data_IF_560199135647
#
_entry.id   IF_560199135647
#
_cell.length_a   1.000
_cell.length_b   1.000
_cell.length_c   1.000
_cell.angle_alpha   90.00
_cell.angle_beta   90.00
_cell.angle_gamma   90.00
#
_symmetry.space_group_name_H-M   'P 1'
#
loop_
_entity.id
_entity.type
_entity.pdbx_description
1 polymer ?
#
# COMPACT_ATOMS: atom_id res chain seq x y z
N UNK A 1 -34.15 -5.82 -44.48
CA UNK A 1 -33.35 -6.48 -44.26
C UNK A 1 -32.68 -6.62 -42.87
N UNK A 2 -32.38 -7.85 -42.42
CA UNK A 2 -31.84 -8.28 -41.58
C UNK A 2 -30.50 -7.30 -41.15
N UNK A 3 -30.46 -6.61 -39.92
CA UNK A 3 -29.16 -6.09 -39.25
C UNK A 3 -27.97 -6.90 -39.55
N UNK A 4 -27.06 -6.67 -40.53
CA UNK A 4 -26.00 -7.30 -39.64
C UNK A 4 -25.30 -7.82 -38.72
N UNK A 5 -25.06 -8.84 -37.70
CA UNK A 5 -24.65 -8.99 -36.47
C UNK A 5 -25.65 -10.04 -35.77
N UNK A 6 -27.20 -9.94 -35.73
CA UNK A 6 -27.86 -10.89 -35.19
C UNK A 6 -28.15 -12.38 -35.21
N UNK A 7 -27.31 -12.64 -36.31
CA UNK A 7 -27.16 -14.42 -36.72
C UNK A 7 -28.66 -14.60 -36.83
N UNK A 8 -29.47 -14.57 -36.82
CA UNK A 8 -30.88 -14.53 -37.62
C UNK A 8 -31.34 -14.49 -38.94
N UNK A 9 -31.32 -15.95 -39.75
CA UNK A 9 -32.00 -15.59 -40.93
C UNK A 9 -32.93 -16.45 -40.97
N UNK A 10 -33.52 -16.36 -42.47
CA UNK A 10 -34.63 -16.82 -42.50
C UNK A 10 -34.66 -17.66 -43.90
N UNK A 11 -35.28 -19.22 -43.31
CA UNK A 11 -34.90 -20.37 -43.96
C UNK A 11 -35.89 -20.65 -45.72
N UNK A 12 -35.00 -20.71 -46.62
CA UNK A 12 -36.10 -21.76 -47.49
C UNK A 12 -37.48 -22.36 -47.50
N UNK A 13 -37.69 -22.71 -46.09
CA UNK A 13 -38.59 -23.65 -45.57
C UNK A 13 -39.56 -22.61 -44.62
N UNK A 14 -39.00 -21.14 -44.76
CA UNK A 14 -40.09 -19.98 -44.43
C UNK A 14 -39.82 -19.67 -42.51
N UNK A 15 -39.04 -20.48 -42.13
CA UNK A 15 -38.86 -20.53 -40.77
C UNK A 15 -37.84 -19.77 -40.05
N UNK A 16 -37.62 -18.96 -39.33
CA UNK A 16 -36.49 -18.42 -39.04
C UNK A 16 -35.66 -18.80 -38.16
N UNK A 17 -33.92 -19.04 -38.60
CA UNK A 17 -33.60 -19.53 -37.95
C UNK A 17 -32.50 -18.55 -36.58
N UNK A 18 -32.17 -19.01 -35.73
CA UNK A 18 -31.34 -17.98 -34.46
C UNK A 18 -29.81 -18.61 -34.20
N UNK A 19 -29.23 -18.32 -34.56
CA UNK A 19 -28.19 -19.07 -33.84
C UNK A 19 -27.30 -18.62 -32.72
N UNK A 20 -26.83 -18.89 -31.60
CA UNK A 20 -26.61 -18.69 -30.49
C UNK A 20 -24.95 -19.84 -30.03
N UNK A 21 -24.55 -19.12 -29.52
CA UNK A 21 -22.84 -20.02 -28.39
C UNK A 21 -23.68 -20.62 -27.75
N UNK A 22 -23.59 -22.10 -27.42
CA UNK A 22 -23.52 -23.30 -26.84
C UNK A 22 -23.17 -24.11 -26.36
N UNK A 23 -21.81 -23.47 -26.47
CA UNK A 23 -20.47 -24.22 -25.55
C UNK A 23 -19.34 -23.18 -26.21
N UNK A 24 -18.24 -22.96 -25.09
CA UNK A 24 -17.09 -22.40 -25.39
C UNK A 24 -16.35 -23.57 -24.96
N UNK A 25 -15.58 -24.10 -26.21
CA UNK A 25 -14.55 -25.21 -25.67
C UNK A 25 -13.51 -24.90 -24.64
N UNK A 26 -12.16 -25.83 -24.34
CA UNK A 26 -11.52 -25.43 -23.77
C UNK A 26 -10.13 -24.57 -24.57
N UNK A 27 -10.27 -25.70 -25.76
CA UNK A 27 -9.63 -24.38 -26.99
C UNK A 27 -10.23 -23.17 -27.51
N UNK A 28 -11.00 -22.62 -26.89
CA UNK A 28 -11.43 -21.34 -26.86
C UNK A 28 -12.56 -21.56 -28.08
N UNK A 29 -12.86 -22.51 -29.17
CA UNK A 29 -13.40 -22.74 -30.05
C UNK A 29 -15.43 -22.50 -29.53
N UNK A 30 -15.91 -21.96 -30.33
CA UNK A 30 -17.18 -21.59 -29.85
C UNK A 30 -18.22 -22.61 -30.47
N UNK A 31 -18.90 -23.27 -29.91
CA UNK A 31 -20.14 -24.17 -30.47
C UNK A 31 -20.96 -23.99 -30.50
N UNK A 32 -21.79 -24.08 -31.93
CA UNK A 32 -23.02 -22.79 -31.85
C UNK A 32 -24.42 -23.99 -31.55
N UNK A 33 -25.60 -23.21 -31.52
CA UNK A 33 -26.89 -24.25 -31.20
C UNK A 33 -27.48 -23.59 -32.67
N UNK A 34 -28.84 -24.00 -32.60
CA UNK A 34 -29.43 -23.51 -33.19
C UNK A 34 -31.11 -23.25 -32.56
N UNK A 35 -31.76 -22.21 -32.85
CA UNK A 35 -33.58 -22.23 -32.45
C UNK A 35 -34.21 -21.75 -33.58
N UNK A 36 -35.38 -22.42 -33.79
CA UNK A 36 -36.29 -21.92 -34.84
C UNK A 36 -37.72 -21.20 -34.50
N UNK A 37 -38.21 -20.59 -35.12
CA UNK A 37 -39.25 -19.79 -34.77
C UNK A 37 -39.86 -19.39 -36.29
N UNK A 38 -41.28 -19.64 -36.19
CA UNK A 38 -42.33 -18.79 -37.15
C UNK A 38 -42.31 -17.41 -37.58
N UNK A 39 -41.81 -16.36 -36.84
CA UNK A 39 -41.16 -15.16 -37.11
C UNK A 39 -40.05 -14.75 -36.44
N UNK A 40 -39.86 -13.73 -36.90
CA UNK A 40 -38.21 -13.19 -36.58
C UNK A 40 -38.45 -13.01 -35.02
N UNK A 41 -39.42 -12.32 -34.54
CA UNK A 41 -39.34 -11.49 -33.13
C UNK A 41 -39.30 -13.43 -32.30
N UNK A 42 -40.07 -14.23 -32.89
CA UNK A 42 -40.03 -15.61 -31.77
C UNK A 42 -38.49 -16.00 -32.27
N UNK A 43 -38.25 -15.79 -33.10
CA UNK A 43 -36.57 -17.06 -33.37
C UNK A 43 -35.70 -16.21 -32.06
N UNK A 44 -35.78 -14.72 -31.94
CA UNK A 44 -34.77 -13.57 -31.47
C UNK A 44 -35.25 -13.76 -29.79
N UNK A 45 -36.48 -14.31 -29.47
CA UNK A 45 -36.95 -14.95 -28.10
C UNK A 45 -36.27 -15.73 -27.80
N UNK A 46 -36.37 -16.78 -28.35
CA UNK A 46 -36.03 -18.14 -28.08
C UNK A 46 -34.31 -18.29 -27.74
N UNK A 47 -33.66 -17.10 -29.44
CA UNK A 47 -32.14 -16.95 -28.94
C UNK A 47 -32.04 -16.39 -27.51
N UNK A 48 -32.58 -15.69 -27.33
CA UNK A 48 -32.52 -14.55 -25.92
C UNK A 48 -32.31 -15.19 -25.08
N UNK A 49 -33.86 -15.82 -24.64
CA UNK A 49 -33.61 -17.13 -23.49
C UNK A 49 -32.53 -17.97 -23.26
N UNK A 50 -31.64 -18.55 -25.05
CA UNK A 50 -30.87 -19.47 -24.86
C UNK A 50 -29.83 -18.88 -24.28
N UNK A 51 -29.17 -17.94 -24.72
CA UNK A 51 -28.55 -16.83 -24.16
C UNK A 51 -27.86 -16.71 -22.62
N UNK A 52 -29.07 -16.49 -21.74
CA UNK A 52 -29.57 -16.46 -20.79
C UNK A 52 -28.57 -17.64 -19.85
N UNK A 53 -28.52 -18.88 -20.52
CA UNK A 53 -27.86 -20.35 -19.86
C UNK A 53 -26.20 -20.15 -20.26
N UNK A 54 -25.75 -19.01 -20.53
CA UNK A 54 -24.18 -18.57 -20.71
C UNK A 54 -23.94 -17.77 -19.95
N UNK A 55 -25.10 -16.93 -19.33
CA UNK A 55 -24.67 -15.96 -17.81
C UNK A 55 -24.11 -16.91 -16.86
N UNK A 56 -23.04 -16.76 -15.82
CA UNK A 56 -22.96 -17.55 -15.26
C UNK A 56 -23.80 -17.87 -13.88
N UNK A 57 -23.54 -18.67 -13.24
CA UNK A 57 -25.12 -18.78 -13.12
C UNK A 57 -25.38 -17.75 -12.00
N UNK A 58 -26.70 -17.08 -11.92
CA UNK A 58 -26.99 -15.94 -11.08
C UNK A 58 -26.84 -15.97 -9.73
N UNK A 59 -25.38 -15.45 -8.96
CA UNK A 59 -25.46 -15.33 -7.52
C UNK A 59 -26.72 -15.23 -7.17
N UNK A 60 -26.85 -15.94 -6.19
CA UNK A 60 -28.52 -16.22 -5.60
C UNK A 60 -28.52 -14.88 -5.37
N UNK A 61 -30.00 -13.96 -5.01
CA UNK A 61 -30.11 -12.53 -5.09
C UNK A 61 -29.51 -12.42 -3.57
N UNK A 62 -29.35 -13.20 -2.75
CA UNK A 62 -28.94 -13.47 -1.37
C UNK A 62 -27.36 -13.26 -0.75
N UNK A 63 -26.29 -13.44 -1.85
CA UNK A 63 -25.24 -13.66 -1.50
C UNK A 63 -24.59 -11.84 -0.38
N UNK A 64 -24.43 -11.51 0.39
CA UNK A 64 -24.30 -10.39 1.34
C UNK A 64 -22.88 -10.16 0.51
N UNK A 65 -22.64 -8.57 1.06
CA UNK A 65 -21.52 -7.89 0.59
C UNK A 65 -20.11 -8.87 1.72
N UNK A 66 -20.42 -9.09 3.04
CA UNK A 66 -19.58 -9.89 3.52
C UNK A 66 -19.00 -11.36 3.27
N UNK A 67 -19.84 -12.01 2.52
CA UNK A 67 -19.75 -12.70 2.13
C UNK A 67 -18.94 -13.02 0.64
N UNK A 68 -18.82 -12.08 0.05
CA UNK A 68 -18.25 -11.66 -1.86
C UNK A 68 -16.81 -11.56 -0.95
N UNK A 69 -16.92 -10.89 -0.17
CA UNK A 69 -15.29 -9.90 0.41
C UNK A 69 -14.50 -11.23 0.82
N UNK A 70 -15.48 -11.95 2.10
CA UNK A 70 -14.27 -12.98 2.11
C UNK A 70 -13.98 -14.28 0.76
N UNK A 71 -15.29 -14.69 0.03
CA UNK A 71 -14.75 -15.07 -0.70
C UNK A 71 -13.68 -14.04 -2.17
N UNK A 72 -13.86 -13.12 -2.39
CA UNK A 72 -12.64 -12.28 -2.98
C UNK A 72 -11.37 -12.68 -2.40
N UNK A 73 -11.72 -12.37 -0.74
CA UNK A 73 -10.41 -11.99 0.26
C UNK A 73 -9.62 -13.58 0.19
N UNK A 74 -10.63 -14.79 0.03
CA UNK A 74 -9.74 -16.09 0.08
C UNK A 74 -9.13 -16.54 -1.34
N UNK A 75 -9.78 -16.04 -2.38
CA UNK A 75 -9.45 -15.87 -4.11
C UNK A 75 -7.26 -15.18 -4.20
N UNK A 76 -7.32 -14.41 -3.51
CA UNK A 76 -6.17 -14.02 -3.59
C UNK A 76 -5.06 -13.77 -2.45
N UNK A 77 -5.27 -15.12 -1.46
CA UNK A 77 -4.24 -15.73 -0.48
C UNK A 77 -3.19 -15.82 -0.78
N UNK A 78 -2.96 -16.86 -1.57
CA UNK A 78 -1.77 -17.17 -2.27
C UNK A 78 -0.48 -16.00 -2.92
N UNK A 79 -1.54 -15.05 -3.49
CA UNK A 79 -1.18 -14.26 -4.58
C UNK A 79 -0.66 -12.77 -3.94
N UNK A 80 -0.94 -12.16 -2.48
CA UNK A 80 -0.34 -11.19 -1.56
C UNK A 80 0.09 -11.36 -0.82
N UNK A 81 1.08 -10.62 0.09
CA UNK A 81 1.81 -10.55 0.85
C UNK A 81 1.28 -11.03 2.59
N UNK A 82 1.22 -11.20 3.23
CA UNK A 82 0.41 -12.10 4.27
C UNK A 82 0.06 -10.70 5.19
N UNK A 83 0.75 -9.39 5.25
CA UNK A 83 0.45 -8.03 5.91
C UNK A 83 -0.35 -7.61 5.37
N UNK A 84 -0.80 -7.78 3.70
CA UNK A 84 -0.96 -7.01 2.64
C UNK A 84 -2.83 -7.66 3.33
N UNK A 85 -2.73 -9.61 3.53
CA UNK A 85 -4.07 -10.02 3.58
C UNK A 85 -4.76 -10.53 4.77
N UNK A 86 -3.74 -9.38 6.08
CA UNK A 86 -4.42 -9.21 7.04
C UNK A 86 -4.90 -7.99 7.36
N UNK A 87 -4.01 -6.85 6.55
CA UNK A 87 -5.11 -5.49 6.56
C UNK A 87 -6.30 -5.69 5.59
N UNK A 88 -6.40 -6.45 4.80
CA UNK A 88 -7.77 -6.64 4.25
C UNK A 88 -8.30 -7.25 5.33
N UNK A 89 -8.47 -8.42 5.70
CA UNK A 89 -9.18 -9.95 6.73
C UNK A 89 -9.65 -8.42 7.89
N UNK A 90 -8.47 -7.66 8.06
CA UNK A 90 -8.62 -6.95 9.74
C UNK A 90 -10.25 -5.88 9.23
N UNK A 91 -10.09 -4.84 8.17
CA UNK A 91 -11.14 -4.19 7.74
C UNK A 91 -12.42 -5.10 7.58
N UNK A 92 -12.60 -6.22 6.75
CA UNK A 92 -13.67 -6.93 6.84
C UNK A 92 -14.06 -6.94 8.50
N UNK A 93 -13.29 -8.00 8.86
CA UNK A 93 -14.00 -7.95 10.24
C UNK A 93 -14.24 -6.92 11.02
N UNK A 94 -13.79 -6.26 11.40
CA UNK A 94 -13.75 -4.81 12.19
C UNK A 94 -14.61 -3.62 11.23
N UNK A 95 -15.05 -3.81 9.74
CA UNK A 95 -15.55 -2.55 9.25
C UNK A 95 -17.13 -3.00 8.98
N UNK A 96 -16.65 -3.80 8.27
CA UNK A 96 -17.95 -4.45 7.27
C UNK A 96 -19.28 -5.99 8.41
N UNK A 97 -18.22 -6.65 8.92
CA UNK A 97 -19.28 -7.66 9.86
C UNK A 97 -19.74 -6.94 10.77
N UNK A 98 -19.19 -5.86 11.34
CA UNK A 98 -19.80 -5.06 12.12
C UNK A 98 -20.65 -4.33 11.72
N UNK A 99 -20.95 -3.82 10.73
CA UNK A 99 -22.05 -2.96 10.11
C UNK A 99 -22.86 -3.54 9.74
N UNK A 100 -24.29 -3.30 9.35
CA UNK A 100 -25.58 -3.47 8.27
C UNK A 100 -25.13 -3.61 7.22
N UNK A 101 -24.55 -2.72 6.66
CA UNK A 101 -24.26 -2.87 5.42
C UNK A 101 -23.65 -4.56 4.82
N UNK A 102 -22.54 -5.35 5.78
CA UNK A 102 -22.09 -6.73 5.60
C UNK A 102 -23.06 -7.68 5.46
N UNK A 103 -24.06 -7.58 5.74
CA UNK A 103 -25.52 -8.55 5.43
C UNK A 103 -26.17 -8.29 4.24
N UNK A 104 -25.96 -7.02 4.01
CA UNK A 104 -26.85 -6.46 3.05
C UNK A 104 -26.87 -7.15 1.88
N UNK A 105 -27.78 -8.01 0.75
CA UNK A 105 -27.45 -8.25 -0.76
C UNK A 105 -26.44 -7.69 -1.28
N UNK A 106 -25.45 -7.71 -1.85
CA UNK A 106 -24.83 -7.07 -2.88
C UNK A 106 -25.62 -6.39 -4.00
N UNK A 107 -26.06 -6.74 -4.13
CA UNK A 107 -27.53 -5.85 -5.61
C UNK A 107 -27.85 -4.96 -5.15
N UNK A 108 -28.04 -5.35 -3.81
CA UNK A 108 -29.14 -3.87 -3.59
C UNK A 108 -28.31 -2.69 -2.99
N UNK A 109 -27.06 -3.18 -3.15
CA UNK A 109 -25.77 -1.98 -2.63
C UNK A 109 -25.50 -1.18 -3.71
N UNK A 110 -26.01 -0.10 -3.88
CA UNK A 110 -26.30 1.21 -4.46
C UNK A 110 -24.66 2.27 -4.53
N UNK A 111 -24.50 3.03 -5.25
CA UNK A 111 -23.29 4.39 -4.86
C UNK A 111 -23.74 5.08 -3.61
N UNK A 112 -25.65 5.14 -3.60
CA UNK A 112 -25.87 6.08 -2.65
C UNK A 112 -25.73 5.08 -1.18
N UNK A 113 -26.25 3.91 -1.26
CA UNK A 113 -25.89 2.80 0.18
C UNK A 113 -24.61 3.15 0.39
N UNK A 114 -23.16 3.16 -0.33
CA UNK A 114 -21.49 3.37 -0.21
C UNK A 114 -21.57 4.73 0.67
N UNK A 115 -22.04 6.02 0.00
CA UNK A 115 -21.62 7.19 0.08
C UNK A 115 -22.51 7.16 1.52
N UNK A 116 -23.51 7.01 2.10
CA UNK A 116 -24.03 7.01 3.08
C UNK A 116 -23.27 6.69 4.07
N UNK A 117 -22.76 5.17 3.83
CA UNK A 117 -21.82 4.17 4.80
C UNK A 117 -20.35 4.98 5.16
N UNK A 118 -20.01 5.51 4.13
CA UNK A 118 -18.95 6.38 4.22
C UNK A 118 -18.80 7.37 5.37
N UNK A 119 -20.19 8.58 5.14
CA UNK A 119 -20.33 9.42 5.79
C UNK A 119 -20.86 9.46 7.11
N UNK A 120 -21.78 8.00 7.56
CA UNK A 120 -21.29 7.46 8.66
C UNK A 120 -20.22 6.90 9.68
N UNK A 121 -19.15 6.56 8.72
CA UNK A 121 -18.09 5.83 9.33
C UNK A 121 -17.03 7.22 9.39
N UNK A 122 -17.04 8.31 8.94
CA UNK A 122 -16.31 9.36 8.45
C UNK A 122 -17.02 10.50 9.70
N UNK A 123 -17.80 10.47 9.50
CA UNK A 123 -18.77 11.72 10.83
C UNK A 123 -19.43 10.91 12.16
N UNK A 124 -20.06 10.08 12.26
CA UNK A 124 -20.26 9.17 13.75
C UNK A 124 -19.07 8.20 14.17
N UNK A 125 -18.78 7.77 13.71
CA UNK A 125 -17.67 6.75 14.23
C UNK A 125 -16.24 7.72 14.18
N UNK A 126 -16.42 8.98 13.90
CA UNK A 126 -14.96 9.58 13.75
C UNK A 126 -13.60 8.76 13.27
N UNK A 127 -13.65 8.23 12.02
CA UNK A 127 -12.43 7.44 11.32
C UNK A 127 -11.70 8.89 10.55
N UNK A 128 -10.67 8.58 10.17
CA UNK A 128 -9.91 9.14 9.60
C UNK A 128 -10.48 9.15 8.21
N UNK A 129 -10.48 10.16 7.49
CA UNK A 129 -10.78 10.44 5.83
C UNK A 129 -9.98 9.04 4.84
N UNK A 130 -8.53 8.65 5.22
CA UNK A 130 -7.36 7.73 4.97
C UNK A 130 -8.22 6.62 5.06
N UNK A 131 -8.77 6.06 6.84
CA UNK A 131 -9.32 4.89 6.96
C UNK A 131 -10.44 4.53 6.04
N UNK A 132 -11.11 5.30 6.04
CA UNK A 132 -12.14 5.35 5.18
C UNK A 132 -12.25 5.26 3.86
N UNK A 133 -11.19 5.85 3.12
CA UNK A 133 -10.36 5.31 1.96
C UNK A 133 -10.04 3.89 1.42
N UNK A 134 -9.21 3.41 2.80
CA UNK A 134 -8.69 2.09 2.51
C UNK A 134 -9.87 1.43 2.73
N UNK A 135 -10.96 1.28 3.69
CA UNK A 135 -11.94 0.34 3.32
C UNK A 135 -12.93 0.62 2.18
N UNK A 136 -12.95 2.06 1.72
CA UNK A 136 -13.52 1.77 0.07
C UNK A 136 -12.78 1.16 -1.25
N UNK A 137 -11.30 1.20 -0.56
CA UNK A 137 -10.57 1.03 -1.48
C UNK A 137 -11.25 -1.04 -1.37
N UNK A 138 -10.30 -1.43 -0.36
CA UNK A 138 -11.20 -2.95 0.08
C UNK A 138 -12.09 -3.23 -0.42
N UNK A 139 -13.60 -2.64 -0.38
CA UNK A 139 -14.62 -3.21 -0.98
C UNK A 139 -14.83 -2.95 -2.57
N UNK A 140 -13.95 -2.32 -2.99
CA UNK A 140 -13.89 -1.68 -4.30
C UNK A 140 -13.03 -2.99 -4.77
N UNK A 141 -12.06 -2.97 -4.26
CA UNK A 141 -11.54 -4.69 -5.22
C UNK A 141 -12.54 -5.66 -5.04
N UNK A 142 -13.09 -5.83 -4.12
CA UNK A 142 -13.79 -6.84 -3.88
C UNK A 142 -15.73 -7.13 -4.88
N UNK A 143 -15.88 -5.86 -4.91
CA UNK A 143 -16.79 -5.39 -5.99
C UNK A 143 -16.11 -5.50 -7.20
N UNK A 144 -15.30 -5.57 -7.64
CA UNK A 144 -14.57 -6.10 -9.07
C UNK A 144 -14.35 -7.27 -9.54
N UNK A 145 -14.02 -8.02 -8.41
CA UNK A 145 -14.18 -9.43 -8.04
C UNK A 145 -15.63 -9.95 -8.64
N UNK A 146 -16.52 -9.34 -8.04
CA UNK A 146 -17.88 -9.69 -7.92
C UNK A 146 -18.91 -9.37 -9.56
N UNK A 147 -18.24 -8.42 -10.04
CA UNK A 147 -18.44 -7.77 -11.64
C UNK A 147 -17.77 -9.10 -12.17
N UNK A 148 -16.65 -9.21 -12.40
CA UNK A 148 -15.76 -10.65 -12.59
C UNK A 148 -16.72 -11.65 -12.96
N UNK A 149 -16.90 -12.58 -12.09
CA UNK A 149 -17.49 -13.55 -11.52
C UNK A 149 -18.60 -13.90 -11.32
N UNK A 150 -19.64 -12.40 -10.89
CA UNK A 150 -20.80 -12.76 -11.04
C UNK A 150 -22.08 -11.89 -12.09
N UNK A 151 -20.95 -10.92 -12.93
CA UNK A 151 -21.86 -9.70 -13.71
C UNK A 151 -22.60 -8.81 -12.69
N UNK A 152 -22.21 -8.21 -11.67
CA UNK A 152 -22.53 -7.78 -10.38
C UNK A 152 -21.94 -6.35 -10.68
N UNK A 153 -22.26 -5.26 -11.85
CA UNK A 153 -22.25 -3.94 -12.29
C UNK A 153 -21.68 -3.26 -10.88
N UNK A 154 -20.41 -3.15 -10.73
CA UNK A 154 -19.11 -1.91 -9.77
C UNK A 154 -19.72 -0.87 -9.84
N UNK A 155 -20.89 -0.34 -8.25
CA UNK A 155 -21.31 1.00 -8.52
C UNK A 155 -20.11 2.45 -8.64
N UNK A 156 -20.13 3.80 -8.74
CA UNK A 156 -19.08 4.04 -7.99
C UNK A 156 -18.69 4.16 -7.09
N UNK A 157 -17.66 4.24 -6.61
CA UNK A 157 -17.07 4.71 -4.86
C UNK A 157 -16.52 5.98 -4.64
N UNK A 158 -17.67 6.66 -3.93
CA UNK A 158 -17.11 8.63 -3.78
C UNK A 158 -16.16 8.44 -2.78
N UNK A 159 -14.81 8.54 -2.94
CA UNK A 159 -14.01 9.02 -1.85
C UNK A 159 -14.30 10.12 -1.16
N UNK A 160 -13.81 10.02 0.32
CA UNK A 160 -13.69 11.45 1.06
C UNK A 160 -12.53 11.64 1.33
N UNK A 161 -12.85 13.52 0.97
CA UNK A 161 -11.46 14.31 0.59
C UNK A 161 -10.50 14.14 2.01
N UNK A 162 -9.76 13.98 1.69
CA UNK A 162 -7.66 13.58 2.63
C UNK A 162 -7.55 14.91 2.85
N UNK A 163 -7.46 15.79 4.06
CA UNK A 163 -6.64 16.88 4.92
C UNK A 163 -5.24 16.60 3.94
N UNK A 164 -4.88 17.39 3.08
CA UNK A 164 -3.44 17.30 2.82
C UNK A 164 -2.27 17.20 4.28
N UNK A 165 -1.59 16.37 4.67
CA UNK A 165 -1.00 16.05 5.91
C UNK A 165 0.47 16.46 5.59
N UNK A 166 0.87 17.74 6.11
CA UNK A 166 2.33 18.53 6.24
C UNK A 166 3.12 17.02 6.86
N UNK A 167 4.41 16.75 6.18
CA UNK A 167 5.55 15.71 6.81
C UNK A 167 5.99 16.59 8.07
N UNK A 168 5.72 15.99 8.97
CA UNK A 168 6.55 16.32 10.29
C UNK A 168 8.12 16.31 9.88
N UNK A 169 8.72 17.05 9.81
CA UNK A 169 10.73 17.46 9.45
C UNK A 169 10.94 18.26 11.31
N UNK A 170 11.88 17.87 11.91
CA UNK A 170 12.73 18.39 12.79
C UNK A 170 13.23 19.85 12.44
N UNK A 171 12.81 20.87 12.54
CA UNK A 171 13.95 21.73 12.72
C UNK A 171 15.36 21.58 13.25
N UNK A 172 16.14 22.48 12.46
CA UNK A 172 17.78 22.31 13.34
C UNK A 172 17.47 22.76 14.89
N UNK A 173 17.20 23.59 15.22
CA UNK A 173 17.18 23.80 16.60
C UNK A 173 16.69 22.25 17.69
N UNK A 174 15.10 21.89 16.84
CA UNK A 174 14.66 20.83 17.18
C UNK A 174 15.56 19.51 16.79
N UNK A 175 16.51 19.47 16.24
CA UNK A 175 17.60 17.95 15.44
C UNK A 175 18.81 18.11 16.97
N UNK A 176 19.01 19.54 16.65
CA UNK A 176 20.27 19.94 18.02
C UNK A 176 20.19 19.44 18.91
N UNK A 177 18.80 19.19 19.53
CA UNK A 177 18.19 19.36 20.91
C UNK A 177 18.23 18.01 21.30
N UNK A 178 17.64 17.33 20.52
CA UNK A 178 17.67 15.81 20.04
C UNK A 178 18.91 14.84 19.87
N UNK A 179 19.90 15.54 19.18
CA UNK A 179 21.22 14.78 18.72
C UNK A 179 21.87 14.55 20.72
N UNK A 180 21.71 16.43 21.15
CA UNK A 180 22.64 16.34 22.48
C UNK A 180 21.81 15.52 23.63
N UNK A 181 20.60 15.67 23.42
CA UNK A 181 19.98 14.50 24.27
C UNK A 181 20.39 13.12 24.31
N UNK A 182 20.22 12.38 23.04
CA UNK A 182 20.76 10.95 22.49
C UNK A 182 22.53 10.85 22.58
N UNK A 183 23.75 11.95 22.54
CA UNK A 183 24.87 11.71 23.03
C UNK A 183 24.87 11.86 24.15
N UNK A 184 23.77 11.74 24.98
CA UNK A 184 24.45 12.13 26.63
C UNK A 184 23.99 10.71 27.25
N UNK A 185 24.83 9.80 27.36
CA UNK A 185 24.57 8.34 28.28
C UNK A 185 23.84 7.53 27.22
N UNK A 186 24.19 7.73 26.02
CA UNK A 186 23.48 6.99 25.03
C UNK A 186 23.53 5.13 25.30
N UNK A 187 22.63 4.36 24.44
CA UNK A 187 22.27 3.42 24.79
C UNK A 187 22.03 2.77 23.61
N UNK A 188 21.57 1.35 23.66
CA UNK A 188 21.18 1.09 22.11
C UNK A 188 19.46 1.61 21.48
N UNK A 189 18.78 2.21 22.66
CA UNK A 189 17.93 3.32 21.57
C UNK A 189 18.15 4.05 20.93
N UNK A 190 18.69 5.00 21.68
CA UNK A 190 19.45 6.10 21.33
C UNK A 190 20.30 6.05 20.18
N UNK A 191 21.30 4.96 20.62
CA UNK A 191 22.32 4.52 19.17
C UNK A 191 21.25 4.32 17.95
N UNK A 192 20.22 3.41 18.18
CA UNK A 192 18.99 3.28 16.88
C UNK A 192 18.55 4.67 16.53
N UNK A 193 18.48 5.77 17.26
CA UNK A 193 17.79 6.45 16.70
C UNK A 193 18.34 7.98 15.83
N UNK A 194 20.02 7.49 16.74
CA UNK A 194 20.92 8.46 16.22
C UNK A 194 21.42 7.69 14.65
N UNK A 195 21.40 6.98 14.44
CA UNK A 195 22.17 5.69 12.89
C UNK A 195 20.44 6.02 12.28
N UNK A 196 18.82 5.70 12.82
CA UNK A 196 18.15 6.47 12.04
C UNK A 196 18.56 7.74 11.75
N UNK A 197 18.62 8.86 12.09
CA UNK A 197 19.11 10.31 12.16
C UNK A 197 19.84 10.71 10.88
N UNK A 198 20.75 9.56 10.72
CA UNK A 198 21.77 10.09 9.86
C UNK A 198 21.64 9.19 8.68
N UNK A 199 21.14 7.89 8.35
CA UNK A 199 20.76 6.89 7.25
C UNK A 199 18.94 7.04 6.79
N UNK A 200 18.50 7.75 7.40
CA UNK A 200 16.80 7.32 6.81
C UNK A 200 16.36 6.07 7.04
N UNK A 201 17.42 4.92 7.79
CA UNK A 201 16.57 4.08 7.55
C UNK A 201 15.44 4.02 8.01
N UNK A 202 14.38 2.75 7.53
CA UNK A 202 12.88 2.43 7.99
C UNK A 202 13.07 1.79 9.61
N UNK A 203 12.09 2.27 10.36
CA UNK A 203 11.92 1.72 11.91
C UNK A 203 12.30 -0.26 11.51
N UNK A 204 11.49 -0.81 10.79
CA UNK A 204 11.66 -2.23 10.50
C UNK A 204 12.82 -2.67 9.98
N UNK A 205 13.59 -1.92 9.20
CA UNK A 205 14.68 -2.05 8.74
C UNK A 205 15.63 -2.22 9.82
N UNK A 206 16.10 -0.98 10.74
CA UNK A 206 16.75 -0.81 12.05
C UNK A 206 16.61 -1.80 12.86
N UNK A 207 15.73 -2.07 12.98
CA UNK A 207 15.11 -3.43 13.99
C UNK A 207 15.43 -4.88 13.74
N UNK A 208 15.35 -4.84 12.05
CA UNK A 208 15.91 -6.28 11.61
C UNK A 208 17.97 -6.05 11.52
N UNK A 209 18.40 -4.93 11.63
CA UNK A 209 19.59 -4.61 11.37
C UNK A 209 20.63 -5.54 12.44
N UNK A 210 21.72 -6.13 11.56
CA UNK A 210 22.68 -7.23 12.21
C UNK A 210 24.17 -6.40 11.62
N UNK A 211 24.67 -7.02 13.26
CA UNK A 211 26.22 -6.23 13.16
C UNK A 211 26.76 -6.81 11.82
N UNK A 212 26.80 -7.80 10.95
CA UNK A 212 27.20 -8.51 9.94
C UNK A 212 27.00 -7.40 8.44
N UNK A 213 25.63 -6.95 8.82
CA UNK A 213 25.51 -5.84 7.85
C UNK A 213 25.78 -4.80 8.02
N UNK A 214 26.59 -4.39 8.76
CA UNK A 214 27.59 -2.79 8.94
C UNK A 214 29.27 -3.50 8.86
N UNK A 215 29.98 -2.90 7.08
CA UNK A 215 30.83 -2.89 6.89
C UNK A 215 31.32 -2.39 6.42
N UNK A 216 32.68 -1.84 7.22
CA UNK A 216 33.46 -1.03 7.21
C UNK A 216 32.83 0.82 7.29
N UNK A 217 32.77 1.35 6.61
CA UNK A 217 31.64 2.96 6.30
C UNK A 217 30.34 2.89 5.92
N UNK A 218 29.79 1.40 5.14
CA UNK A 218 28.31 1.39 4.85
C UNK A 218 27.47 0.43 5.87
N UNK A 219 26.56 0.69 5.53
CA UNK A 219 25.48 -0.70 6.28
C UNK A 219 24.36 -1.26 5.37
N UNK A 220 23.98 -2.28 4.83
CA UNK A 220 23.81 -2.90 4.05
C UNK A 220 22.29 -3.05 4.31
N UNK A 221 21.00 -2.90 3.79
CA UNK A 221 20.03 -2.79 4.29
C UNK A 221 19.58 -4.28 3.49
N UNK A 222 19.11 -5.40 3.76
CA UNK A 222 18.23 -6.39 3.01
C UNK A 222 17.21 -7.10 3.47
N UNK A 223 17.23 -6.26 4.85
CA UNK A 223 16.14 -7.45 5.78
C UNK A 223 14.67 -6.03 6.44
N UNK A 224 13.76 -6.62 6.55
CA UNK A 224 12.76 -5.57 7.61
C UNK A 224 12.27 -6.70 8.62
N UNK A 225 11.76 -6.69 9.99
CA UNK A 225 10.93 -7.07 11.28
C UNK A 225 9.62 -6.41 11.10
N UNK A 226 8.44 -7.20 10.70
CA UNK A 226 7.05 -6.84 10.80
C UNK A 226 6.67 -7.76 11.92
N UNK A 227 5.36 -7.25 13.12
CA UNK A 227 4.43 -7.86 13.27
C UNK A 227 3.53 -8.12 12.54
N UNK A 228 3.33 -9.64 12.88
CA UNK A 228 2.13 -10.43 11.79
C UNK A 228 1.10 -11.11 12.53
N UNK A 229 -0.04 -10.89 12.42
CA UNK A 229 -1.23 -12.06 13.06
C UNK A 229 -0.73 -13.45 12.20
N UNK A 230 -0.72 -14.15 13.52
CA UNK A 230 -0.35 -15.56 13.21
C UNK A 230 -1.80 -16.50 13.75
N UNK A 231 -2.70 -17.18 13.40
CA UNK A 231 -4.23 -17.10 14.26
C UNK A 231 -4.24 -15.96 15.36
N UNK A 232 -5.21 -16.80 16.32
CA UNK A 232 -4.87 -15.88 17.58
C UNK A 232 -3.75 -15.16 18.34
N UNK A 233 -2.51 -15.56 17.90
CA UNK A 233 -1.21 -14.66 18.62
C UNK A 233 -0.44 -13.80 17.11
N UNK A 234 0.20 -12.79 17.57
CA UNK A 234 1.20 -12.34 16.66
C UNK A 234 2.75 -12.40 17.07
N UNK A 235 3.36 -12.43 15.89
CA UNK A 235 5.27 -12.72 15.78
C UNK A 235 5.49 -11.76 15.08
N UNK A 236 6.72 -11.82 15.48
CA UNK A 236 7.45 -10.99 14.54
C UNK A 236 8.42 -11.77 13.42
N UNK A 237 7.83 -11.35 12.15
CA UNK A 237 8.78 -12.12 11.30
C UNK A 237 9.52 -11.02 10.70
N UNK A 238 10.43 -11.70 10.28
CA UNK A 238 11.70 -11.13 9.42
C UNK A 238 11.67 -11.62 8.27
N UNK A 239 11.21 -10.58 7.20
CA UNK A 239 11.18 -10.59 5.62
C UNK A 239 11.81 -9.96 4.80
N UNK A 240 12.73 -10.29 3.33
CA UNK A 240 13.12 -9.41 2.46
C UNK A 240 12.63 -8.25 2.07
N UNK A 241 12.63 -7.22 1.72
CA UNK A 241 12.17 -5.67 1.88
C UNK A 241 10.79 -5.77 0.42
N UNK A 242 9.98 -4.91 0.33
CA UNK A 242 8.84 -5.01 -0.83
C UNK A 242 9.40 -5.25 -2.04
N UNK A 243 10.72 -4.57 -2.25
CA UNK A 243 10.67 -4.07 -3.09
C UNK A 243 12.76 -4.22 -3.58
N UNK A 244 13.21 -4.50 -5.00
CA UNK A 244 14.26 -4.71 -5.20
C UNK A 244 14.82 -3.44 -4.81
N UNK A 245 14.45 -2.29 -5.12
CA UNK A 245 15.23 -0.64 -4.67
C UNK A 245 15.05 -0.92 -3.38
N UNK A 246 14.68 -1.24 -1.77
CA UNK A 246 14.47 -1.23 -1.20
C UNK A 246 16.05 -2.23 -0.39
N UNK A 247 16.93 -3.13 -1.29
CA UNK A 247 18.16 -3.52 -1.16
C UNK A 247 18.96 -2.77 -1.33
N UNK A 248 19.80 -2.28 -0.31
CA UNK A 248 20.62 -1.07 -0.93
C UNK A 248 21.99 -0.96 0.20
N UNK A 249 22.73 -0.35 -0.46
CA UNK A 249 23.80 -0.11 0.30
C UNK A 249 23.75 1.35 0.79
N UNK A 250 23.98 2.19 2.07
CA UNK A 250 23.56 3.57 2.91
C UNK A 250 25.42 3.43 3.18
N UNK A 251 25.81 4.86 2.73
CA UNK A 251 27.49 5.08 3.54
C UNK A 251 27.39 6.28 4.89
N UNK A 252 28.29 5.56 5.24
CA UNK A 252 27.81 6.01 6.54
C UNK A 252 29.10 7.33 6.68
N UNK A 253 28.86 8.68 7.69
CA UNK A 253 28.94 9.66 7.34
C UNK A 253 30.42 9.20 8.72
N UNK A 254 31.60 9.56 8.25
CA UNK A 254 33.02 9.25 9.13
C UNK A 254 32.89 9.57 10.29
N UNK A 255 32.31 11.03 10.64
CA UNK A 255 32.30 11.25 12.29
C UNK A 255 30.81 10.26 12.95
N UNK A 256 30.40 9.78 12.03
CA UNK A 256 29.42 8.60 12.66
C UNK A 256 29.84 7.25 13.37
N UNK A 257 30.81 6.67 12.60
CA UNK A 257 31.73 5.79 12.48
C UNK A 257 32.04 5.47 14.23
N UNK A 258 32.69 6.14 14.74
CA UNK A 258 33.39 5.94 16.22
C UNK A 258 32.01 6.13 17.04
N UNK A 259 31.16 6.49 16.84
CA UNK A 259 29.71 6.37 17.22
C UNK A 259 29.38 4.42 17.11
N UNK A 260 29.78 4.38 15.92
CA UNK A 260 28.94 2.76 15.66
C UNK A 260 30.39 1.95 16.41
N UNK A 261 31.44 2.04 16.09
CA UNK A 261 32.49 0.82 16.84
C UNK A 261 32.74 0.95 18.44
N UNK A 262 31.73 2.38 19.16
CA UNK A 262 31.78 2.18 20.37
C UNK A 262 30.56 1.06 21.12
N UNK A 263 29.85 0.60 19.82
CA UNK A 263 28.41 -0.34 20.09
C UNK A 263 28.61 -1.92 19.41
N UNK A 264 30.01 -1.76 18.38
CA UNK A 264 30.03 -3.36 17.37
C UNK A 264 30.37 -4.28 18.77
N UNK A 265 29.84 -5.37 17.74
CA UNK A 265 29.75 -6.48 18.32
C UNK A 265 30.14 -7.40 17.03
N UNK A 266 30.81 -8.63 17.34
CA UNK A 266 31.11 -9.78 16.47
C UNK A 266 29.58 -9.73 15.38
N UNK A 267 28.91 -10.53 16.19
CA UNK A 267 27.95 -10.71 15.35
C UNK A 267 26.40 -10.48 15.69
N UNK A 268 25.00 -10.52 15.38
CA UNK A 268 23.57 -10.66 15.79
C UNK A 268 23.53 -9.56 15.66
N UNK A 269 22.04 -9.20 15.94
CA UNK A 269 21.00 -8.28 16.01
C UNK A 269 21.89 -6.51 16.80
N UNK A 270 21.78 -5.45 16.37
CA UNK A 270 22.30 -4.02 16.74
C UNK A 270 21.45 -4.05 17.72
N UNK A 271 20.06 -4.10 17.83
CA UNK A 271 19.15 -3.72 18.52
C UNK A 271 18.85 -5.13 19.48
N UNK A 272 18.78 -4.82 20.53
CA UNK A 272 18.86 -5.90 21.27
C UNK A 272 17.60 -5.74 22.81
N UNK A 273 16.67 -6.57 22.71
CA UNK A 273 16.40 -6.19 23.82
C UNK A 273 16.93 -6.95 25.36
N UNK A 274 16.52 -6.36 26.33
CA UNK A 274 16.82 -7.30 27.70
C UNK A 274 17.57 -8.89 27.34
N UNK A 275 16.51 -9.40 26.94
CA UNK A 275 16.84 -10.72 26.42
C UNK A 275 17.38 -11.49 25.34
N UNK A 276 18.44 -10.05 24.61
CA UNK A 276 19.14 -10.72 23.86
C UNK A 276 18.18 -10.57 22.19
N UNK A 277 17.03 -10.80 22.53
CA UNK A 277 16.24 -10.50 21.19
C UNK A 277 16.07 -9.09 20.06
N UNK A 278 15.84 -9.31 18.82
CA UNK A 278 15.34 -7.96 18.35
C UNK A 278 14.66 -7.12 18.91
N UNK A 279 15.16 -6.03 18.95
CA UNK A 279 14.18 -4.76 19.30
C UNK A 279 12.39 -5.06 18.27
N UNK A 280 11.24 -4.90 18.99
CA UNK A 280 10.57 -4.85 18.25
C UNK A 280 10.02 -3.70 17.94
N UNK A 281 9.67 -3.10 16.56
CA UNK A 281 8.94 -1.42 16.35
C UNK A 281 8.64 -1.00 17.11
N UNK A 282 7.77 -1.65 17.47
CA UNK A 282 7.17 -0.86 18.54
C UNK A 282 7.03 -0.46 19.93
N UNK A 283 7.77 -1.44 20.29
CA UNK A 283 9.10 -1.00 21.28
C UNK A 283 9.82 0.16 20.85
N UNK A 284 10.75 0.03 19.90
CA UNK A 284 11.30 1.21 19.63
C UNK A 284 10.62 2.62 19.38
N UNK A 285 9.15 2.68 18.83
CA UNK A 285 8.88 3.68 18.55
C UNK A 285 7.78 4.28 19.70
N UNK A 286 7.91 3.23 20.62
CA UNK A 286 7.86 3.69 22.10
C UNK A 286 8.91 4.86 22.97
N UNK A 287 9.76 4.23 22.72
CA UNK A 287 11.41 4.29 22.78
C UNK A 287 11.48 5.71 22.94
N UNK A 288 11.46 5.74 21.45
CA UNK A 288 11.57 7.17 20.41
C UNK A 288 10.41 8.10 21.20
N UNK A 289 8.84 7.91 21.43
CA UNK A 289 8.05 8.81 21.78
C UNK A 289 8.39 9.61 22.78
N UNK A 290 9.23 8.19 23.96
CA UNK A 290 9.58 9.19 25.19
C UNK A 290 10.94 9.73 25.42
N UNK A 291 12.38 9.57 24.12
CA UNK A 291 12.71 10.43 23.72
C UNK A 291 13.04 11.71 23.31
N UNK A 292 11.70 11.93 22.63
CA UNK A 292 10.87 13.40 22.22
C UNK A 292 10.50 14.43 23.41
N UNK A 293 9.64 13.67 24.08
CA UNK A 293 8.92 13.98 25.15
C UNK A 293 10.14 14.39 26.21
N UNK A 294 11.05 13.90 26.30
CA UNK A 294 12.08 14.29 27.09
C UNK A 294 13.16 15.34 26.88
N UNK A 295 13.12 15.37 25.63
CA UNK A 295 13.98 16.08 25.02
C UNK A 295 12.87 18.03 25.14
N UNK A 296 11.50 18.04 25.28
CA UNK A 296 10.60 18.62 25.34
C UNK A 296 10.41 19.21 23.75
N UNK A 297 10.51 17.90 23.17
CA UNK A 297 10.13 18.35 21.49
C UNK A 297 8.56 17.76 21.46
N UNK A 298 7.68 18.54 20.39
CA UNK A 298 6.54 18.33 19.97
C UNK A 298 6.35 17.11 19.91
N UNK A 299 5.07 16.19 19.57
CA UNK A 299 4.81 14.78 19.61
C UNK A 299 5.12 14.43 17.89
N UNK A 300 6.34 13.32 17.94
CA UNK A 300 6.79 13.00 16.35
C UNK A 300 6.25 12.11 16.52
N UNK A 301 6.83 11.11 15.36
CA UNK A 301 6.66 9.34 15.41
C UNK A 301 7.80 9.27 14.40
N UNK A 302 8.39 8.15 14.61
CA UNK A 302 9.77 7.69 14.29
C UNK A 302 10.19 7.98 12.93
N UNK A 303 9.28 7.64 11.95
CA UNK A 303 9.64 8.19 10.44
C UNK A 303 9.77 9.74 9.78
N UNK A 304 9.55 10.42 11.00
CA UNK A 304 10.06 12.11 10.83
C UNK A 304 11.81 12.04 11.05
N UNK A 305 12.27 10.98 11.70
CA UNK A 305 13.81 11.00 11.30
C UNK A 305 14.48 11.01 10.16
N UNK A 306 13.67 9.86 9.29
CA UNK A 306 13.42 10.01 7.99
C UNK A 306 13.50 11.18 7.14
N UNK A 307 12.22 11.88 7.42
CA UNK A 307 12.15 12.74 6.65
C UNK A 307 12.85 13.89 6.77
N UNK A 308 13.45 14.04 8.14
CA UNK A 308 14.36 15.10 8.39
C UNK A 308 15.93 14.94 7.94
N UNK A 309 15.77 13.84 8.01
CA UNK A 309 17.49 12.73 6.91
C UNK A 309 17.29 13.57 5.32
N UNK A 310 16.04 13.12 4.46
CA UNK A 310 16.00 13.61 3.50
C UNK A 310 15.82 15.11 3.17
N UNK A 311 15.67 16.02 4.14
CA UNK A 311 15.18 17.15 4.01
C UNK A 311 16.70 17.92 4.24
N UNK A 312 17.81 17.76 5.15
CA UNK A 312 19.23 17.88 5.34
C UNK A 312 19.61 17.23 4.76
N UNK A 313 19.71 16.26 3.49
CA UNK A 313 20.27 16.02 2.24
C UNK A 313 20.20 17.21 1.03
N UNK A 314 18.97 16.73 1.03
CA UNK A 314 18.45 18.65 0.25
C UNK A 314 18.96 19.98 0.31
N UNK A 315 18.88 19.71 1.93
CA UNK A 315 19.63 21.53 1.69
C UNK A 315 21.45 21.75 1.95
N UNK A 316 21.93 19.89 1.77
CA UNK A 316 23.13 20.13 2.03
C UNK A 316 23.54 19.89 0.36
N UNK A 317 22.66 19.89 -0.16
CA UNK A 317 23.00 19.52 -2.24
C UNK A 317 23.27 18.36 -2.58
N UNK A 318 22.56 17.41 -1.82
CA UNK A 318 22.71 16.04 -2.20
C UNK A 318 21.95 16.30 -3.89
N UNK A 319 22.39 15.29 -4.80
CA UNK A 319 21.54 14.81 -5.49
C UNK A 319 20.19 13.92 -5.64
N UNK A 320 18.61 14.29 -6.46
CA UNK A 320 18.00 13.57 -6.33
C UNK A 320 18.01 11.80 -6.55
N UNK A 321 18.91 11.54 -7.19
CA UNK A 321 18.78 10.43 -7.42
C UNK A 321 19.66 9.20 -6.45
N UNK A 322 20.76 9.93 -5.88
CA UNK A 322 21.40 9.58 -5.16
C UNK A 322 20.73 9.24 -3.65
N UNK A 323 20.01 10.48 -3.20
CA UNK A 323 19.07 10.73 -2.45
C UNK A 323 17.82 9.62 -2.24
N UNK A 324 17.38 9.59 -3.60
CA UNK A 324 16.16 8.44 -3.70
C UNK A 324 17.04 6.75 -3.45
N UNK A 325 17.97 6.70 -3.95
CA UNK A 325 18.73 5.45 -3.78
C UNK A 325 19.14 4.99 -2.12
N UNK A 326 19.76 5.99 -1.65
CA UNK A 326 20.04 5.84 -0.23
C UNK A 326 18.49 5.67 0.59
N UNK A 327 17.64 6.09 0.45
CA UNK A 327 16.18 5.88 0.84
C UNK A 327 15.50 5.02 0.68
N UNK A 328 15.64 4.26 -0.70
CA UNK A 328 15.52 2.95 -0.91
C UNK A 328 14.03 3.20 -1.61
N UNK A 329 13.92 4.56 -2.33
CA UNK A 329 12.66 4.73 -3.33
C UNK A 329 12.50 4.25 -4.39
N UNK A 330 11.35 3.23 -5.04
CA UNK A 330 11.29 2.79 -6.06
C UNK A 330 10.87 3.73 -7.32
N UNK A 331 10.61 4.74 -6.96
CA UNK A 331 10.62 6.03 -7.87
C UNK A 331 11.01 7.43 -7.41
N UNK A 332 11.70 7.67 -8.26
CA UNK A 332 13.02 8.92 -7.46
C UNK A 332 11.66 10.29 -7.41
N UNK A 333 10.45 10.41 -8.47
CA UNK A 333 9.15 11.08 -8.06
C UNK A 333 9.09 11.38 -6.57
N UNK A 334 8.73 9.89 -5.97
CA UNK A 334 8.81 9.86 -4.24
C UNK A 334 9.56 11.10 -3.81
N UNK A 335 10.84 11.03 -4.03
CA UNK A 335 11.96 11.97 -3.61
C UNK A 335 11.65 13.33 -3.87
N UNK A 336 11.72 13.96 -5.27
CA UNK A 336 11.22 14.99 -5.71
C UNK A 336 9.72 15.56 -5.30
N UNK A 337 8.46 14.77 -5.10
CA UNK A 337 7.91 15.64 -4.78
C UNK A 337 7.41 15.34 -3.13
N UNK A 338 8.48 14.69 -2.36
CA UNK A 338 8.44 15.04 -0.55
C UNK A 338 9.34 15.89 -0.52
N UNK A 339 10.43 16.12 -0.85
CA UNK A 339 11.62 17.00 -0.55
C UNK A 339 11.58 17.67 -1.05
N UNK A 340 11.90 17.89 -2.48
CA UNK A 340 12.24 18.97 -3.35
C UNK A 340 11.58 20.03 -3.42
N UNK A 341 11.38 20.71 -2.13
CA UNK A 341 10.54 22.44 -2.69
C UNK A 341 11.20 23.35 -3.30
N UNK A 342 11.78 23.82 -4.53
CA UNK A 342 12.35 24.67 -4.63
C UNK A 342 12.09 26.19 -4.41
N UNK A 343 13.02 26.54 -2.93
CA UNK A 343 12.80 28.03 -3.20
C UNK A 343 12.97 28.80 -3.71
N UNK A 344 13.25 30.40 -3.88
CA UNK A 344 13.78 31.05 -5.05
C UNK A 344 14.86 31.27 -4.15
N UNK A 345 15.07 31.35 -3.28
CA UNK A 345 16.98 31.32 -2.86
C UNK A 345 17.62 30.16 -3.38
N UNK A 346 17.01 28.98 -3.45
CA UNK A 346 17.50 27.82 -3.93
C UNK A 346 18.23 27.65 -5.74
N UNK A 347 16.70 28.23 -6.14
CA UNK A 347 16.89 28.70 -7.60
C UNK A 347 17.99 29.78 -7.54
N UNK A 348 18.11 30.49 -7.29
CA UNK A 348 19.09 31.72 -7.07
C UNK A 348 20.75 30.76 -7.12
N UNK A 349 20.77 30.29 -5.84
CA UNK A 349 21.84 29.37 -5.94
C UNK A 349 22.76 28.18 -7.11
N UNK A 350 21.40 27.56 -7.34
CA UNK A 350 22.05 27.18 -8.05
C UNK A 350 22.53 27.76 -9.85
N UNK A 351 21.83 29.07 -9.77
CA UNK A 351 21.98 29.87 -10.64
C UNK A 351 23.17 30.59 -10.60
N UNK A 352 24.11 30.59 -9.75
CA UNK A 352 25.41 30.94 -9.49
C UNK A 352 26.16 29.65 -9.77
N UNK A 353 26.01 28.29 -9.52
CA UNK A 353 26.75 27.31 -10.08
C UNK A 353 27.49 27.64 -11.93
N UNK A 354 26.16 28.13 -12.46
CA UNK A 354 26.55 28.45 -13.85
C UNK A 354 27.94 29.37 -14.00
N UNK A 355 28.90 28.73 -15.07
CA UNK A 355 30.24 29.58 -15.05
C UNK A 355 30.39 29.73 -16.98
N UNK A 356 30.42 31.12 -17.36
CA UNK A 356 30.78 31.19 -18.73
C UNK A 356 31.50 30.17 -19.26
N UNK A 357 31.24 29.74 -20.35
CA UNK A 357 31.94 29.12 -21.23
C UNK A 357 33.45 29.72 -21.94
N UNK A 358 33.52 30.66 -21.61
CA UNK A 358 34.33 31.59 -22.30
C UNK A 358 34.60 32.69 -20.88
N UNK A 359 36.11 32.85 -21.12
CA UNK A 359 36.99 34.06 -19.98
C UNK A 359 36.29 34.94 -20.46
N UNK A 360 35.96 35.78 -19.75
CA UNK A 360 35.36 37.03 -19.63
C UNK A 360 35.78 38.10 -19.21
#
# INVERSE_FOLDING_TARGET
>A
MPKRGNNIYKRKDGRWEARYVKEIGADGKKKYGSVYGSTYKEARDKQLANFSFLQPPVASTTVSLSEIMYEWLSSIEKSVKKSTYQKYYSIIKNHIDTDMIGSLPIRLLTAKTYSEYSKNKFDSAKLSAKTVNDILTVIGLALAYAEDIYGIKKPKLQRVKEPKKEMRVLSVEEQKRLEQYLYHNTNLYKFGVLLALYTGIRIGELCALQWEDIQNDNVVISKTIHRIQNGNHTILEVTDPKTVASNRIIPLPQFFLVSIEQYRKVNGNVLVNRNGKPVEPRLMQLAFEKMIKDCGLSKTNFHALRHTFATRCVEAGFDVKSLSEILGHADVKTTLNKYVHSSYELKQKNMELLKPAVNL
#
